data_IF_202535012327
#
_entry.id   IF_202535012327
#
_cell.length_a   1.000
_cell.length_b   1.000
_cell.length_c   1.000
_cell.angle_alpha   90.00
_cell.angle_beta   90.00
_cell.angle_gamma   90.00
#
_symmetry.space_group_name_H-M   'P 1'
#
loop_
_entity.id
_entity.type
_entity.pdbx_description
1 polymer ?
#
# COMPACT_ATOMS: atom_id res chain seq x y z
N UNK A 1 -100.08 2.18 -40.04
CA UNK A 1 -100.47 3.30 -39.98
C UNK A 1 -100.24 4.42 -38.87
N UNK A 2 -100.18 6.03 -39.43
CA UNK A 2 -99.77 6.77 -38.47
C UNK A 2 -98.44 7.55 -38.02
N UNK A 3 -97.55 7.82 -38.35
CA UNK A 3 -97.88 9.53 -38.86
C UNK A 3 -97.35 10.52 -37.91
N UNK A 4 -96.48 11.18 -38.18
CA UNK A 4 -96.08 12.63 -38.03
C UNK A 4 -94.82 12.76 -36.56
N UNK A 5 -94.07 13.60 -36.77
CA UNK A 5 -93.50 14.96 -36.96
C UNK A 5 -93.32 15.73 -35.82
N UNK A 6 -91.83 16.66 -36.57
CA UNK A 6 -91.77 17.68 -36.12
C UNK A 6 -90.64 18.00 -34.87
N UNK A 7 -89.83 18.66 -34.98
CA UNK A 7 -89.20 19.84 -34.95
C UNK A 7 -87.57 20.05 -34.61
N UNK A 8 -86.37 20.27 -35.41
CA UNK A 8 -85.89 21.50 -35.48
C UNK A 8 -85.54 21.98 -34.20
N UNK A 9 -84.52 22.10 -33.65
CA UNK A 9 -83.65 23.20 -33.42
C UNK A 9 -82.20 23.22 -33.05
N UNK A 10 -81.20 23.57 -33.18
CA UNK A 10 -80.05 24.04 -33.05
C UNK A 10 -79.61 24.57 -32.11
N UNK A 11 -78.17 23.98 -31.36
CA UNK A 11 -77.82 24.55 -30.56
C UNK A 11 -76.08 24.36 -30.97
N UNK A 12 -75.30 24.87 -31.47
CA UNK A 12 -74.08 24.78 -31.89
C UNK A 12 -73.29 25.09 -30.37
N UNK A 13 -72.66 23.85 -29.89
CA UNK A 13 -71.76 23.74 -28.81
C UNK A 13 -70.24 23.87 -29.74
N UNK A 14 -69.61 25.00 -29.46
CA UNK A 14 -68.17 24.84 -29.49
C UNK A 14 -67.67 24.33 -28.38
N UNK A 15 -66.98 23.33 -28.94
CA UNK A 15 -65.94 22.55 -27.97
C UNK A 15 -65.14 22.70 -28.39
N UNK A 16 -64.07 23.79 -26.94
CA UNK A 16 -62.37 24.37 -26.83
C UNK A 16 -62.22 23.07 -26.74
N UNK A 17 -61.18 22.42 -27.62
CA UNK A 17 -60.11 21.65 -27.59
C UNK A 17 -59.12 21.85 -26.76
N UNK A 18 -59.69 21.83 -25.46
CA UNK A 18 -58.18 22.12 -24.34
C UNK A 18 -56.67 21.12 -24.52
N UNK A 19 -56.22 21.64 -25.23
CA UNK A 19 -54.65 20.44 -25.52
C UNK A 19 -53.94 20.84 -24.42
N UNK A 20 -54.07 19.65 -23.50
CA UNK A 20 -53.15 19.12 -22.62
C UNK A 20 -51.96 18.95 -22.75
N UNK A 21 -50.79 19.53 -23.07
CA UNK A 21 -49.67 19.71 -23.40
C UNK A 21 -48.74 18.53 -21.75
N UNK A 22 -48.94 17.75 -22.07
CA UNK A 22 -48.55 16.51 -21.21
C UNK A 22 -47.10 17.07 -21.25
N UNK A 23 -46.49 17.51 -20.11
CA UNK A 23 -45.03 17.60 -19.69
C UNK A 23 -44.73 16.27 -19.73
N UNK A 24 -43.63 16.03 -20.09
CA UNK A 24 -42.98 14.93 -20.04
C UNK A 24 -42.22 14.86 -18.67
N UNK A 25 -43.07 13.94 -17.79
CA UNK A 25 -42.40 14.19 -16.36
C UNK A 25 -40.39 13.45 -16.16
N UNK A 26 -39.80 14.17 -16.23
CA UNK A 26 -38.37 13.35 -16.79
C UNK A 26 -38.48 12.57 -15.38
N UNK A 27 -38.61 11.22 -15.84
CA UNK A 27 -38.04 10.50 -14.07
C UNK A 27 -36.93 10.63 -13.45
N UNK A 28 -36.33 11.28 -12.85
CA UNK A 28 -35.12 11.42 -12.07
C UNK A 28 -34.82 9.74 -12.16
N UNK A 29 -33.83 9.22 -12.90
CA UNK A 29 -33.11 8.55 -12.49
C UNK A 29 -32.59 7.74 -10.95
N UNK A 30 -32.66 6.54 -10.36
CA UNK A 30 -32.71 6.78 -9.03
C UNK A 30 -31.37 6.68 -8.69
N UNK A 31 -30.55 7.64 -8.05
CA UNK A 31 -30.00 8.38 -7.15
C UNK A 31 -29.29 6.87 -6.84
N UNK A 32 -28.21 6.45 -7.28
CA UNK A 32 -27.36 5.24 -6.48
C UNK A 32 -26.82 5.52 -5.52
N UNK A 33 -27.38 5.42 -4.39
CA UNK A 33 -26.68 5.90 -2.75
C UNK A 33 -25.12 5.75 -3.00
N UNK A 34 -24.49 6.76 -2.58
CA UNK A 34 -23.39 6.74 -2.37
C UNK A 34 -22.76 6.17 -1.17
N UNK A 35 -21.95 4.97 -1.63
CA UNK A 35 -21.43 4.26 -0.41
C UNK A 35 -19.96 4.96 -0.49
N UNK A 36 -19.06 5.54 0.56
CA UNK A 36 -17.97 5.95 1.04
C UNK A 36 -17.43 5.20 2.56
N UNK A 37 -16.41 4.57 1.93
CA UNK A 37 -15.08 3.72 2.72
C UNK A 37 -14.26 4.82 3.53
N UNK A 38 -13.33 4.18 4.04
CA UNK A 38 -12.58 4.87 4.91
C UNK A 38 -11.11 3.98 4.99
N UNK A 39 -9.90 4.44 4.97
CA UNK A 39 -8.78 2.96 4.83
C UNK A 39 -7.44 4.03 5.26
N UNK A 40 -7.21 3.32 6.97
CA UNK A 40 -5.94 3.78 7.37
C UNK A 40 -4.64 3.09 6.68
N UNK A 41 -4.19 3.44 5.69
CA UNK A 41 -3.29 2.62 5.09
C UNK A 41 -1.96 2.63 5.56
N UNK A 42 -1.44 3.27 6.42
CA UNK A 42 -0.29 3.27 7.50
C UNK A 42 -0.69 2.01 8.32
N UNK A 43 -1.59 2.01 9.15
CA UNK A 43 -2.08 1.04 9.99
C UNK A 43 -2.21 -0.11 9.52
N UNK A 44 -2.82 -0.33 7.75
CA UNK A 44 -3.14 -1.60 7.15
C UNK A 44 -1.81 -2.26 6.70
N UNK A 45 -0.61 -1.47 6.63
CA UNK A 45 0.50 -1.74 6.02
C UNK A 45 1.14 -2.35 7.16
N UNK A 46 0.65 -1.70 8.41
CA UNK A 46 1.59 -1.61 9.63
C UNK A 46 1.90 -3.54 9.95
N UNK A 47 0.18 -3.61 10.14
CA UNK A 47 -0.49 -4.90 10.62
C UNK A 47 -0.69 -6.24 9.80
N UNK A 48 -0.68 -6.17 8.48
CA UNK A 48 -0.42 -6.79 7.50
C UNK A 48 0.53 -8.36 7.45
N UNK A 49 0.30 -9.57 7.80
CA UNK A 49 1.44 -10.50 7.55
C UNK A 49 2.14 -10.51 6.79
N UNK A 50 2.09 -10.20 5.53
CA UNK A 50 2.89 -9.90 4.75
C UNK A 50 4.04 -8.58 4.99
N UNK A 51 4.31 -7.93 5.99
CA UNK A 51 5.09 -7.22 6.32
C UNK A 51 5.81 -7.80 7.18
N UNK A 52 5.27 -8.78 8.09
CA UNK A 52 6.60 -9.43 9.16
C UNK A 52 7.07 -10.36 7.99
N UNK A 53 6.27 -11.02 6.88
CA UNK A 53 7.10 -11.90 5.67
C UNK A 53 8.31 -11.02 5.28
N UNK A 54 7.71 -10.16 4.49
CA UNK A 54 9.13 -9.51 4.28
C UNK A 54 10.24 -8.65 4.69
N UNK A 55 10.17 -8.19 5.68
CA UNK A 55 11.36 -7.72 6.73
C UNK A 55 12.15 -9.31 7.22
N UNK A 56 11.65 -10.29 7.43
CA UNK A 56 12.00 -11.54 7.93
C UNK A 56 13.10 -11.97 6.16
N UNK A 57 12.36 -12.06 4.73
CA UNK A 57 13.03 -11.88 3.76
C UNK A 57 14.11 -11.04 3.53
N UNK A 58 13.85 -10.16 3.88
CA UNK A 58 14.96 -8.70 4.12
C UNK A 58 16.12 -8.76 4.45
N UNK A 59 15.79 -9.17 6.40
CA UNK A 59 16.83 -10.09 6.71
C UNK A 59 17.70 -11.03 6.39
N UNK A 60 16.98 -12.25 5.98
CA UNK A 60 17.38 -13.86 4.85
C UNK A 60 18.71 -12.54 3.72
N UNK A 61 17.98 -12.36 3.37
CA UNK A 61 18.89 -11.70 2.03
C UNK A 61 19.98 -11.24 2.03
N UNK A 62 20.04 -10.08 2.84
CA UNK A 62 21.00 -8.85 3.64
C UNK A 62 22.06 -9.56 4.89
N UNK A 63 21.44 -10.99 5.20
CA UNK A 63 22.20 -11.36 6.42
C UNK A 63 23.67 -12.07 6.42
N UNK A 64 24.01 -12.66 5.11
CA UNK A 64 25.47 -12.72 4.62
C UNK A 64 25.82 -11.66 5.06
N UNK A 65 25.35 -10.58 3.75
CA UNK A 65 26.65 -9.11 3.71
C UNK A 65 26.94 -8.57 5.53
N UNK A 66 25.89 -8.60 6.27
CA UNK A 66 25.70 -8.07 7.51
C UNK A 66 27.27 -9.23 8.49
N UNK A 67 26.98 -10.54 8.12
CA UNK A 67 27.64 -11.15 8.74
C UNK A 67 29.34 -10.93 8.12
N UNK A 68 29.50 -10.45 7.12
CA UNK A 68 31.15 -10.30 6.87
C UNK A 68 31.28 -8.81 6.97
N UNK A 69 30.58 -7.71 7.50
CA UNK A 69 30.98 -6.59 7.93
C UNK A 69 31.09 -6.36 9.37
N UNK A 70 30.57 -7.78 10.24
CA UNK A 70 30.99 -7.51 11.32
C UNK A 70 32.56 -8.38 11.72
N UNK A 71 32.57 -9.53 10.49
CA UNK A 71 33.78 -10.29 10.72
C UNK A 71 35.13 -9.29 9.73
N UNK A 72 35.23 -7.94 9.31
CA UNK A 72 36.15 -6.90 8.50
C UNK A 72 35.97 -5.71 9.89
N UNK A 73 34.88 -5.88 10.62
CA UNK A 73 34.95 -4.83 11.85
C UNK A 73 36.19 -5.47 13.11
N UNK A 74 35.48 -6.95 13.19
CA UNK A 74 36.56 -7.99 14.22
C UNK A 74 37.75 -7.98 13.87
N UNK A 75 38.03 -7.86 12.27
CA UNK A 75 39.49 -8.03 12.22
C UNK A 75 40.10 -6.97 12.33
N UNK A 76 39.99 -5.30 11.87
CA UNK A 76 40.05 -3.99 12.30
C UNK A 76 40.45 -3.94 13.47
N UNK A 77 39.59 -4.37 14.66
CA UNK A 77 39.96 -4.42 16.23
C UNK A 77 40.63 -5.02 16.37
N UNK A 78 40.76 -6.41 15.97
CA UNK A 78 42.31 -7.65 16.18
C UNK A 78 43.37 -6.60 15.55
N UNK A 79 43.63 -6.40 14.67
CA UNK A 79 45.03 -5.56 14.23
C UNK A 79 45.30 -4.18 15.18
N UNK A 80 43.85 -3.50 15.57
CA UNK A 80 44.53 -2.05 16.28
C UNK A 80 44.94 -2.80 17.68
N UNK A 81 44.54 -3.80 18.22
CA UNK A 81 44.98 -4.82 19.42
C UNK A 81 46.25 -4.96 19.25
N UNK A 82 46.83 -5.60 18.57
CA UNK A 82 47.86 -6.57 18.05
C UNK A 82 49.30 -5.00 17.98
N UNK A 83 48.55 -4.07 17.37
CA UNK A 83 49.54 -2.86 17.10
C UNK A 83 49.88 -2.18 18.01
N UNK A 84 48.70 -2.56 19.28
CA UNK A 84 49.28 -1.49 20.91
C UNK A 84 49.98 -2.30 21.69
N UNK A 85 49.96 -4.16 21.85
CA UNK A 85 50.54 -4.66 22.55
C UNK A 85 51.83 -5.24 22.15
N UNK A 86 52.13 -4.75 20.30
CA UNK A 86 53.22 -4.83 19.92
C UNK A 86 54.44 -3.45 20.08
N UNK A 87 54.07 -2.50 20.25
CA UNK A 87 54.83 -1.47 20.11
C UNK A 87 56.04 -1.42 21.01
N UNK A 88 56.53 -1.84 21.71
CA UNK A 88 58.13 -1.90 22.70
C UNK A 88 58.79 -2.09 21.76
N UNK A 89 59.40 -3.00 20.47
CA UNK A 89 59.95 -3.44 20.08
C UNK A 89 60.07 -3.88 18.59
N UNK A 90 58.98 -3.42 17.92
CA UNK A 90 58.55 -3.26 16.60
C UNK A 90 59.48 -2.47 15.67
N UNK A 91 60.14 -3.19 14.65
CA UNK A 91 61.28 -1.66 14.10
C UNK A 91 60.16 -1.14 13.47
N UNK A 92 60.61 0.08 13.16
CA UNK A 92 60.24 1.03 11.86
C UNK A 92 59.61 0.80 10.54
N UNK A 93 59.57 -0.28 9.33
CA UNK A 93 59.42 -0.59 8.67
C UNK A 93 57.97 -1.67 8.95
N UNK A 94 58.32 -2.49 10.19
CA UNK A 94 56.75 -3.18 10.62
C UNK A 94 56.00 -2.45 11.10
N UNK A 95 56.01 -1.33 11.82
CA UNK A 95 55.32 -0.42 11.92
C UNK A 95 54.50 0.35 10.76
N UNK A 96 54.78 0.58 10.00
CA UNK A 96 54.15 1.22 8.12
C UNK A 96 53.42 0.17 7.86
N UNK A 97 54.15 -1.08 7.93
CA UNK A 97 53.63 -1.84 7.43
C UNK A 97 52.12 -2.40 7.92
N UNK A 98 51.69 -2.60 9.30
CA UNK A 98 51.20 -2.62 10.33
C UNK A 98 50.11 -1.67 9.99
N UNK A 99 50.54 0.12 10.04
CA UNK A 99 49.30 1.05 9.43
C UNK A 99 49.28 0.76 8.29
N UNK A 100 49.65 0.56 7.23
CA UNK A 100 49.37 0.08 5.76
C UNK A 100 47.98 -0.97 5.74
N UNK A 101 48.35 -1.94 6.50
CA UNK A 101 47.47 -3.20 6.22
C UNK A 101 46.17 -2.77 7.53
N UNK A 102 46.26 -1.67 8.25
CA UNK A 102 44.99 -1.39 9.05
C UNK A 102 44.26 -0.45 8.11
N UNK A 103 44.95 0.54 7.63
CA UNK A 103 44.44 1.53 6.64
C UNK A 103 43.05 0.70 5.43
N UNK A 104 44.39 -0.33 4.71
CA UNK A 104 43.57 -1.12 3.83
C UNK A 104 42.59 -1.95 4.55
N UNK A 105 42.53 -2.81 5.60
CA UNK A 105 41.02 -3.25 6.36
C UNK A 105 40.40 -2.08 6.73
N UNK A 106 40.13 -0.64 6.96
CA UNK A 106 40.04 0.34 7.35
C UNK A 106 38.64 0.38 5.43
N UNK A 107 39.31 0.80 4.48
CA UNK A 107 39.01 0.85 3.31
C UNK A 107 38.31 0.30 3.03
N UNK A 108 38.52 -1.47 3.36
CA UNK A 108 37.60 -2.11 2.81
C UNK A 108 36.02 -2.20 3.47
N UNK A 109 36.24 -2.15 4.80
CA UNK A 109 34.62 -2.12 5.77
C UNK A 109 34.12 -0.66 5.33
N UNK A 110 34.41 0.52 4.89
CA UNK A 110 34.06 1.35 4.65
C UNK A 110 33.11 1.50 3.05
N UNK A 111 33.86 0.69 2.18
CA UNK A 111 33.26 0.48 0.70
C UNK A 111 32.13 -0.58 1.11
N UNK A 112 32.21 -1.78 1.88
CA UNK A 112 31.45 -2.45 2.31
C UNK A 112 30.03 -2.39 2.84
N UNK A 113 30.77 -1.33 3.74
CA UNK A 113 29.58 -0.95 4.41
C UNK A 113 28.18 0.30 3.65
N UNK A 114 29.35 0.81 2.96
CA UNK A 114 28.26 1.68 1.89
C UNK A 114 27.34 0.65 1.12
N UNK A 115 28.30 0.12 0.39
CA UNK A 115 27.34 -1.41 -0.20
C UNK A 115 26.49 -1.19 0.31
N UNK A 116 26.70 -2.11 1.74
CA UNK A 116 25.24 -2.52 2.28
C UNK A 116 24.22 -1.65 2.43
N UNK A 117 24.55 -0.54 3.10
CA UNK A 117 23.39 0.72 3.14
C UNK A 117 22.81 0.64 1.36
N UNK A 118 23.34 0.93 0.63
CA UNK A 118 23.16 1.33 -0.67
C UNK A 118 21.74 -0.27 -1.23
N UNK A 119 22.21 -1.14 -0.90
CA UNK A 119 21.61 -2.46 -1.55
C UNK A 119 20.44 -2.86 -0.11
N UNK A 120 20.44 -2.15 1.33
CA UNK A 120 19.55 -2.69 2.08
C UNK A 120 18.74 -1.20 1.69
N UNK A 121 18.60 -0.37 1.29
CA UNK A 121 17.55 0.67 1.04
C UNK A 121 17.06 0.53 -0.08
N UNK A 122 17.47 0.06 -1.12
CA UNK A 122 17.04 -0.48 -2.54
C UNK A 122 15.94 -1.56 -2.13
N UNK A 123 16.53 -2.93 -1.65
CA UNK A 123 15.68 -3.42 -0.86
C UNK A 123 14.60 -3.19 -0.28
N UNK A 124 14.81 -2.73 1.00
CA UNK A 124 13.78 -1.92 1.55
C UNK A 124 12.54 -1.25 0.78
N UNK A 125 12.96 -0.74 0.24
CA UNK A 125 11.86 0.25 -0.63
C UNK A 125 11.28 -0.55 -1.63
N UNK A 126 12.40 -1.29 -2.16
CA UNK A 126 11.24 -2.26 -3.49
C UNK A 126 10.32 -2.89 -2.20
N UNK A 127 10.47 -3.99 -0.72
CA UNK A 127 9.74 -4.00 0.07
C UNK A 127 8.51 -3.63 0.13
N UNK A 128 8.23 -2.28 0.42
CA UNK A 128 7.55 -1.23 0.86
C UNK A 128 6.56 -1.06 -0.38
N UNK A 129 7.75 -0.87 -1.80
CA UNK A 129 6.20 -0.49 -2.76
C UNK A 129 5.26 -2.25 -3.17
N UNK A 130 6.41 -3.08 -2.86
CA UNK A 130 5.47 -4.27 -3.30
C UNK A 130 4.11 -4.30 -2.41
N UNK A 131 4.63 -4.16 -0.80
CA UNK A 131 3.09 -3.77 0.42
C UNK A 131 2.28 -3.33 -0.48
N UNK A 132 2.83 -1.94 -0.55
CA UNK A 132 1.41 -1.13 -0.80
C UNK A 132 0.75 -1.36 -2.04
N UNK A 133 1.31 -1.65 -3.24
CA UNK A 133 0.81 -2.18 -4.35
C UNK A 133 -0.18 -3.70 -3.84
N UNK A 134 0.05 -4.08 -2.89
CA UNK A 134 -0.72 -5.35 -2.63
C UNK A 134 -1.78 -4.85 -1.53
N UNK A 135 -1.95 -3.93 -0.99
CA UNK A 135 -2.84 -3.25 -0.08
C UNK A 135 -3.75 -2.51 -1.01
N UNK A 136 -2.80 -2.02 -2.01
CA UNK A 136 -4.68 -0.65 -2.58
C UNK A 136 -5.32 -2.01 -3.53
N UNK A 137 -4.10 -3.01 -4.30
CA UNK A 137 -5.39 -4.41 -5.09
C UNK A 137 -6.07 -4.73 -4.17
N UNK A 138 -5.37 -5.21 -3.01
CA UNK A 138 -6.78 -5.64 -1.81
C UNK A 138 -8.55 -4.23 -1.48
N UNK A 139 -7.25 -3.06 -1.19
CA UNK A 139 -8.62 -2.06 -1.44
C UNK A 139 -9.62 -2.01 -2.24
N UNK A 140 -8.98 -2.03 -3.48
CA UNK A 140 -10.09 -1.87 -4.73
C UNK A 140 -10.32 -2.97 -5.43
N UNK A 141 -10.38 -4.45 -4.55
CA UNK A 141 -11.01 -5.70 -4.77
C UNK A 141 -12.42 -5.67 -4.02
N UNK A 142 -12.00 -5.26 -2.98
CA UNK A 142 -13.14 -5.22 -1.70
C UNK A 142 -13.83 -4.26 -2.03
N UNK A 143 -13.65 -2.73 -2.59
CA UNK A 143 -14.04 -1.83 -3.06
C UNK A 143 -15.34 -2.24 -4.43
N UNK A 144 -14.79 -2.71 -5.23
CA UNK A 144 -15.89 -3.60 -6.17
C UNK A 144 -16.77 -4.55 -5.45
N UNK A 145 -16.47 -5.48 -5.06
CA UNK A 145 -17.30 -6.55 -4.53
C UNK A 145 -18.06 -6.16 -3.69
N UNK A 146 -18.00 -5.10 -2.78
CA UNK A 146 -18.89 -4.35 -1.91
C UNK A 146 -19.60 -3.05 -2.37
N UNK A 147 -19.51 -3.09 -3.71
CA UNK A 147 -19.85 -1.69 -4.31
C UNK A 147 -20.26 -0.18 -3.69
N UNK A 148 -18.72 -0.19 -3.14
CA UNK A 148 -18.24 1.48 -3.24
C UNK A 148 -18.51 2.14 -3.93
N UNK A 149 -18.97 3.15 -3.97
CA UNK A 149 -18.73 4.43 -4.90
C UNK A 149 -17.18 5.19 -4.38
N UNK A 150 -16.75 5.22 -3.63
CA UNK A 150 -15.38 5.43 -3.56
C UNK A 150 -14.52 5.31 -1.94
N UNK A 151 -13.44 5.04 -2.24
CA UNK A 151 -12.64 4.45 -0.86
C UNK A 151 -11.46 5.34 -0.40
N UNK A 152 -11.63 6.43 0.84
CA UNK A 152 -10.47 7.58 0.89
C UNK A 152 -9.57 6.47 2.02
N UNK A 153 -7.94 7.20 1.53
CA UNK A 153 -7.18 6.75 1.81
C UNK A 153 -6.35 7.65 3.70
N UNK A 154 -5.26 8.43 2.44
CA UNK A 154 -4.95 9.16 3.11
C UNK A 154 -5.03 10.26 3.55
N UNK A 155 -4.82 11.16 4.53
CA UNK A 155 -5.20 12.60 4.53
C UNK A 155 -6.25 12.80 5.34
N UNK A 156 -6.96 11.80 5.87
CA UNK A 156 -8.55 11.81 6.28
C UNK A 156 -8.35 12.38 7.76
N UNK A 157 -8.63 13.80 7.98
CA UNK A 157 -8.62 13.61 9.74
C UNK A 157 -9.89 13.23 10.55
N UNK A 158 -10.73 12.69 10.28
CA UNK A 158 -11.61 12.35 11.15
C UNK A 158 -12.42 11.29 9.95
N UNK A 159 -12.85 9.94 10.44
CA UNK A 159 -13.60 9.34 9.87
C UNK A 159 -14.31 8.26 10.66
N UNK A 160 -15.47 8.62 11.12
CA UNK A 160 -16.69 7.17 11.79
C UNK A 160 -16.46 5.65 11.89
N UNK A 161 -16.26 5.42 12.66
CA UNK A 161 -16.37 3.89 12.63
C UNK A 161 -16.77 2.85 11.69
N UNK A 162 -18.14 3.61 11.37
CA UNK A 162 -18.81 3.13 10.85
C UNK A 162 -18.47 2.58 9.15
N UNK A 163 -17.45 3.93 8.84
CA UNK A 163 -17.27 3.42 7.25
C UNK A 163 -15.63 3.53 7.07
N UNK A 164 -15.29 3.03 8.61
CA UNK A 164 -13.86 2.08 8.39
C UNK A 164 -13.96 0.79 8.30
N UNK A 165 -12.76 0.51 6.96
CA UNK A 165 -12.76 -0.67 6.21
C UNK A 165 -11.71 -1.24 6.53
N UNK A 166 -10.53 -0.46 6.93
CA UNK A 166 -9.29 -1.32 8.11
C UNK A 166 -9.34 -2.58 8.36
N UNK A 167 -10.21 -2.76 9.41
CA UNK A 167 -10.43 -4.18 9.99
C UNK A 167 -10.49 -5.32 9.12
N UNK A 168 -11.63 -4.71 7.99
CA UNK A 168 -12.35 -5.86 6.97
C UNK A 168 -11.50 -6.20 6.24
N UNK A 169 -10.37 -5.29 5.35
CA UNK A 169 -9.43 -5.14 4.64
C UNK A 169 -8.28 -6.18 4.72
N UNK A 170 -7.55 -5.81 6.43
CA UNK A 170 -7.21 -6.74 7.34
C UNK A 170 -6.79 -7.58 7.44
N UNK A 171 -9.06 -8.75 7.59
CA UNK A 171 -9.01 -9.87 7.48
C UNK A 171 -8.88 -10.40 6.23
N UNK A 172 -9.20 -9.61 5.16
CA UNK A 172 -9.03 -10.25 4.04
C UNK A 172 -7.44 -10.69 3.62
N UNK A 173 -6.72 -9.54 3.57
CA UNK A 173 -4.96 -9.84 3.56
C UNK A 173 -4.35 -11.07 4.40
N UNK A 174 -5.10 -11.36 5.63
CA UNK A 174 -5.25 -12.39 6.97
C UNK A 174 -5.32 -13.26 5.85
N UNK A 175 -6.34 -13.96 5.20
CA UNK A 175 -6.97 -14.90 4.44
C UNK A 175 -6.18 -15.13 3.62
N UNK A 176 -6.04 -14.36 2.80
CA UNK A 176 -5.20 -14.93 1.56
C UNK A 176 -3.65 -15.07 1.53
N UNK A 177 -2.88 -14.27 3.14
CA UNK A 177 -1.79 -14.89 3.07
C UNK A 177 -1.69 -16.03 3.77
N UNK A 178 -2.86 -16.67 4.52
CA UNK A 178 -2.84 -17.82 4.68
C UNK A 178 -3.24 -19.31 3.88
N UNK A 179 -3.92 -18.26 2.95
CA UNK A 179 -4.14 -19.55 2.23
C UNK A 179 -2.79 -19.57 0.63
N UNK A 180 -2.01 -18.84 0.64
CA UNK A 180 -0.88 -18.47 -0.49
C UNK A 180 0.37 -19.53 0.41
N UNK A 181 0.16 -19.84 1.98
CA UNK A 181 1.20 -20.53 2.47
C UNK A 181 1.24 -21.75 2.35
N UNK A 182 -0.54 -22.24 2.14
CA UNK A 182 -0.83 -23.76 2.16
C UNK A 182 -0.02 -24.24 1.09
N UNK A 183 -0.34 -23.66 -0.15
CA UNK A 183 -0.12 -24.19 -1.86
C UNK A 183 1.63 -23.93 -1.96
N UNK A 184 2.53 -23.38 -1.28
CA UNK A 184 3.57 -23.17 -1.60
C UNK A 184 4.49 -24.13 -0.44
#
# INVERSE_FOLDING_TARGET
MRLRWFRVLGTLWILGGGLILATPSSAAAPATPLRIGYVNLSLLLHEMPQTAAAQKSLNQELGGRKKVLLKQLAGIRKQKLAMKSGSTSVSLLQRMENEQRLNMLRERYRTSQQQYAEDFNLARNQALDNLQRLAVRAIRTYGKQHHFTVILGQEVFFASPGIDLTPKILAQLRRMFSQSRKHG
#
